data_IF_319495550659
#
_entry.id   IF_319495550659
#
_cell.length_a   1.000
_cell.length_b   1.000
_cell.length_c   1.000
_cell.angle_alpha   90.00
_cell.angle_beta   90.00
_cell.angle_gamma   90.00
#
_symmetry.space_group_name_H-M   'P 1'
#
loop_
_entity.id
_entity.type
_entity.pdbx_description
1 polymer ?
#
# COMPACT_ATOMS: atom_id res chain seq x y z
N UNK A 1 -20.13 3.09 -1.99
CA UNK A 1 -19.49 2.85 -3.09
C UNK A 1 -17.70 2.22 -3.00
N UNK A 2 -17.29 0.75 -3.18
CA UNK A 2 -16.15 1.10 -3.11
C UNK A 2 -15.17 1.63 -4.35
N UNK A 3 -14.10 2.99 -3.45
CA UNK A 3 -13.71 3.82 -4.20
C UNK A 3 -12.19 2.60 -5.48
N UNK A 4 -12.61 2.34 -6.25
CA UNK A 4 -11.27 1.54 -6.99
C UNK A 4 -10.72 2.92 -7.59
N UNK A 5 -9.33 2.28 -8.64
CA UNK A 5 -8.14 3.46 -9.62
C UNK A 5 -8.99 4.24 -10.39
N UNK A 6 -10.25 3.66 -11.06
CA UNK A 6 -10.92 4.28 -12.28
C UNK A 6 -10.99 5.85 -12.37
N UNK A 7 -11.87 6.48 -11.21
CA UNK A 7 -11.38 7.85 -10.85
C UNK A 7 -10.11 8.68 -10.83
N UNK A 8 -8.99 8.22 -10.46
CA UNK A 8 -7.63 8.34 -10.73
C UNK A 8 -7.23 8.15 -11.60
N UNK A 9 -7.20 7.43 -12.75
CA UNK A 9 -6.51 7.49 -14.02
C UNK A 9 -7.83 8.06 -14.97
N UNK A 10 -8.71 8.69 -15.10
CA UNK A 10 -9.60 9.80 -15.38
C UNK A 10 -8.75 11.24 -15.27
N UNK A 11 -8.95 11.08 -14.15
CA UNK A 11 -8.31 12.67 -13.61
C UNK A 11 -6.88 12.62 -14.75
N UNK A 12 -6.11 11.86 -14.28
CA UNK A 12 -4.61 11.54 -15.03
C UNK A 12 -4.93 12.00 -16.60
N UNK A 13 -5.70 11.05 -17.24
CA UNK A 13 -5.62 11.45 -18.70
C UNK A 13 -6.09 13.13 -18.60
N UNK A 14 -6.60 13.90 -17.64
CA UNK A 14 -7.17 15.34 -18.33
C UNK A 14 -6.12 16.01 -17.61
N UNK A 15 -5.09 15.30 -17.25
CA UNK A 15 -3.81 16.51 -16.50
C UNK A 15 -4.58 16.85 -15.43
N UNK A 16 -5.09 16.61 -14.51
CA UNK A 16 -5.52 17.30 -13.51
C UNK A 16 -4.92 15.75 -12.20
N UNK A 17 -3.92 16.67 -11.53
CA UNK A 17 -2.90 15.83 -11.09
C UNK A 17 -3.32 15.69 -9.67
N UNK A 18 -3.82 16.75 -8.90
CA UNK A 18 -4.31 16.95 -7.43
C UNK A 18 -5.53 15.62 -7.05
N UNK A 19 -6.54 15.89 -8.62
CA UNK A 19 -7.53 14.88 -8.31
C UNK A 19 -6.77 13.33 -8.73
N UNK A 20 -6.19 13.34 -9.55
CA UNK A 20 -5.55 11.75 -9.59
C UNK A 20 -5.12 11.29 -8.23
N UNK A 21 -3.99 12.23 -7.80
CA UNK A 21 -3.56 11.39 -6.53
C UNK A 21 -4.62 11.96 -5.52
N UNK A 22 -5.48 12.51 -5.22
CA UNK A 22 -6.65 11.96 -4.12
C UNK A 22 -7.52 10.77 -4.39
N UNK A 23 -7.89 10.63 -5.91
CA UNK A 23 -8.47 9.42 -5.95
C UNK A 23 -7.71 8.43 -6.00
N UNK A 24 -6.70 7.83 -6.18
CA UNK A 24 -5.20 7.15 -5.22
C UNK A 24 -5.75 6.92 -4.33
N UNK A 25 -5.15 8.33 -3.28
CA UNK A 25 -5.59 7.90 -1.49
C UNK A 25 -6.52 7.44 -1.06
N UNK A 26 -7.82 8.18 -1.95
CA UNK A 26 -9.00 7.92 -1.00
C UNK A 26 -9.37 6.39 -1.51
N UNK A 27 -8.27 5.25 -2.47
CA UNK A 27 -8.82 3.84 -3.07
C UNK A 27 -8.06 2.88 -1.64
N UNK A 28 -6.66 4.06 -1.69
CA UNK A 28 -5.93 2.25 -0.95
C UNK A 28 -6.10 2.59 0.70
N UNK A 29 -6.61 4.11 1.18
CA UNK A 29 -7.30 4.22 2.48
C UNK A 29 -8.52 3.69 2.74
N UNK A 30 -9.54 3.62 1.55
CA UNK A 30 -10.63 3.19 1.47
C UNK A 30 -11.71 4.11 2.68
N UNK A 31 -11.01 6.06 2.03
CA UNK A 31 -11.68 6.94 3.04
C UNK A 31 -11.60 8.15 2.06
N UNK A 32 -12.23 9.04 2.75
CA UNK A 32 -12.26 10.21 2.10
C UNK A 32 -10.92 11.29 2.30
N UNK A 33 -9.92 11.06 1.66
CA UNK A 33 -8.47 11.79 2.09
C UNK A 33 -8.59 12.86 1.61
N UNK A 34 -8.26 13.76 3.00
CA UNK A 34 -8.72 15.10 2.11
C UNK A 34 -7.44 15.53 2.38
N UNK A 35 -6.83 15.66 0.96
CA UNK A 35 -5.40 16.27 0.33
C UNK A 35 -4.22 17.37 1.06
N UNK A 36 -5.70 18.26 1.00
CA UNK A 36 -5.05 19.52 1.31
C UNK A 36 -5.01 19.83 2.65
N UNK A 37 -5.11 18.76 3.87
CA UNK A 37 -5.22 18.78 5.14
C UNK A 37 -4.02 18.04 5.58
N UNK A 38 -3.09 17.42 4.70
CA UNK A 38 -1.89 16.59 4.79
C UNK A 38 -0.95 17.76 5.29
N UNK A 39 0.32 17.13 5.68
CA UNK A 39 1.37 18.46 5.99
C UNK A 39 1.73 18.98 4.83
N UNK A 40 2.32 20.58 3.98
CA UNK A 40 2.60 20.82 2.93
C UNK A 40 3.74 20.03 2.51
N UNK A 41 4.50 19.39 2.72
CA UNK A 41 5.95 18.92 2.37
C UNK A 41 4.99 17.39 1.81
N UNK A 42 4.16 16.81 2.65
CA UNK A 42 3.45 15.28 1.88
C UNK A 42 2.78 15.79 0.69
N UNK A 43 2.02 16.74 0.76
CA UNK A 43 1.08 16.90 -0.28
C UNK A 43 2.00 17.67 -1.03
N UNK A 44 3.14 18.22 -1.14
CA UNK A 44 3.86 18.41 -2.48
C UNK A 44 4.64 17.06 -3.11
N UNK A 45 5.13 16.45 -2.21
CA UNK A 45 5.60 14.92 -2.41
C UNK A 45 4.58 14.01 -3.23
N UNK A 46 3.94 13.96 -2.47
CA UNK A 46 2.48 13.15 -3.29
C UNK A 46 1.86 13.73 -4.58
N UNK A 47 1.89 15.29 -5.14
CA UNK A 47 1.66 15.63 -6.26
C UNK A 47 2.98 15.84 -7.39
N UNK A 48 4.26 15.80 -6.56
CA UNK A 48 5.28 15.60 -7.55
C UNK A 48 5.38 13.96 -7.89
N UNK A 49 5.02 13.16 -7.31
CA UNK A 49 4.49 11.95 -7.90
C UNK A 49 3.23 11.50 -8.14
N UNK A 50 2.37 12.36 -8.61
CA UNK A 50 1.16 12.25 -9.46
C UNK A 50 1.75 11.13 -10.51
N UNK A 51 2.54 11.29 -11.24
CA UNK A 51 2.84 10.29 -12.59
C UNK A 51 2.59 8.85 -12.28
N UNK A 52 3.37 8.34 -11.21
CA UNK A 52 3.38 7.25 -10.96
C UNK A 52 1.84 6.77 -10.46
N UNK A 53 0.66 7.43 -10.48
CA UNK A 53 -0.53 6.99 -10.84
C UNK A 53 -0.86 6.16 -11.75
N UNK A 54 -0.15 6.33 -13.00
CA UNK A 54 -0.32 6.03 -14.56
C UNK A 54 0.36 5.20 -14.22
N UNK A 55 1.35 4.45 -14.02
CA UNK A 55 2.21 3.40 -13.50
C UNK A 55 1.40 2.30 -12.91
N UNK A 56 0.36 2.71 -12.67
CA UNK A 56 -0.63 1.14 -12.17
C UNK A 56 -1.30 0.85 -13.05
N UNK A 57 -0.85 1.46 -14.21
CA UNK A 57 -1.66 0.58 -15.94
C UNK A 57 -0.53 0.33 -16.21
N UNK A 58 1.08 -0.13 -15.91
CA UNK A 58 1.61 -0.86 -16.11
C UNK A 58 1.54 -2.31 -16.00
N UNK A 59 1.84 -3.16 -17.40
CA UNK A 59 1.83 -4.35 -16.83
C UNK A 59 3.02 -5.01 -16.43
N UNK A 60 3.25 -5.75 -15.24
CA UNK A 60 3.77 -6.39 -14.52
C UNK A 60 4.01 -7.99 -14.79
N UNK A 61 4.74 -8.67 -14.76
CA UNK A 61 5.24 -9.75 -15.15
C UNK A 61 4.21 -10.63 -14.11
N UNK A 62 3.17 -11.58 -14.55
CA UNK A 62 2.67 -12.32 -14.15
C UNK A 62 2.86 -12.93 -13.29
N UNK A 63 2.72 -12.79 -11.73
CA UNK A 63 3.48 -12.82 -10.40
C UNK A 63 2.15 -14.19 -9.95
N UNK A 64 3.01 -15.91 -9.08
CA UNK A 64 1.58 -16.48 -9.16
C UNK A 64 2.17 -16.94 -8.10
N UNK A 65 0.85 -17.91 -7.93
CA UNK A 65 1.25 -18.74 -6.21
C UNK A 65 2.35 -19.74 -6.44
N UNK A 66 2.86 -19.81 -7.91
CA UNK A 66 3.65 -21.39 -7.89
C UNK A 66 5.17 -20.95 -7.24
N UNK A 67 4.95 -19.24 -8.08
CA UNK A 67 5.59 -18.51 -7.54
C UNK A 67 6.57 -17.96 -6.18
N UNK A 68 5.44 -17.64 -5.56
CA UNK A 68 5.07 -17.65 -4.18
C UNK A 68 5.80 -18.42 -3.61
N UNK A 69 5.29 -20.19 -3.75
CA UNK A 69 5.67 -21.21 -3.22
C UNK A 69 7.20 -21.62 -3.33
N UNK A 70 8.04 -20.98 -3.97
CA UNK A 70 9.18 -21.57 -4.52
C UNK A 70 10.17 -20.05 -3.33
N UNK A 71 9.55 -19.46 -3.07
CA UNK A 71 10.52 -18.32 -2.22
C UNK A 71 10.80 -19.20 -0.93
N UNK A 72 12.26 -18.64 -0.68
CA UNK A 72 12.91 -19.46 0.59
C UNK A 72 13.11 -18.53 1.32
N UNK A 73 13.33 -17.67 1.27
CA UNK A 73 13.69 -15.84 2.21
C UNK A 73 13.01 -15.78 3.11
N UNK A 74 12.54 -15.87 4.17
CA UNK A 74 12.06 -14.97 5.09
C UNK A 74 11.33 -14.03 4.77
N UNK A 75 10.12 -13.81 4.81
CA UNK A 75 9.20 -12.57 4.72
C UNK A 75 8.31 -12.22 5.74
N UNK A 76 8.69 -10.64 5.48
CA UNK A 76 7.80 -9.72 6.39
C UNK A 76 6.50 -9.24 5.89
N UNK A 77 5.13 -9.80 6.07
CA UNK A 77 4.11 -8.80 5.20
C UNK A 77 3.64 -8.06 6.36
N UNK A 78 3.19 -6.81 6.19
CA UNK A 78 2.92 -5.68 7.23
C UNK A 78 1.46 -5.17 6.21
N UNK A 79 0.16 -5.13 7.12
CA UNK A 79 -0.21 -3.68 6.21
C UNK A 79 -1.20 -3.31 8.09
N UNK A 80 -1.52 -1.97 7.52
CA UNK A 80 -2.67 -1.24 8.40
C UNK A 80 -3.71 -1.67 8.40
N UNK A 81 -4.29 -2.00 9.75
CA UNK A 81 -5.84 -2.64 9.98
C UNK A 81 -7.11 -2.24 9.21
N UNK A 82 -6.92 -0.63 9.11
CA UNK A 82 -7.95 0.08 8.34
C UNK A 82 -7.68 0.03 6.90
N UNK A 83 -6.88 -0.60 6.23
CA UNK A 83 -6.17 -0.54 4.90
C UNK A 83 -7.25 -1.40 3.68
N UNK A 84 -7.45 -0.89 2.62
CA UNK A 84 -8.19 -1.04 1.96
C UNK A 84 -8.57 -3.24 1.77
N UNK A 85 -9.72 -3.09 1.63
CA UNK A 85 -9.79 -4.10 1.78
C UNK A 85 -9.17 -5.37 1.19
N UNK A 86 -9.04 -4.94 -0.42
CA UNK A 86 -8.23 -5.73 -1.21
C UNK A 86 -7.19 -5.96 -1.19
N UNK A 87 -6.26 -4.60 -0.57
CA UNK A 87 -4.71 -5.08 0.00
C UNK A 87 -4.32 -5.76 0.78
N UNK A 88 -5.42 -5.79 1.64
CA UNK A 88 -5.66 -6.78 3.16
C UNK A 88 -5.47 -8.22 2.58
N UNK A 89 -6.72 -8.40 1.26
CA UNK A 89 -7.20 -10.06 0.65
C UNK A 89 -5.49 -10.38 0.38
N UNK A 90 -4.59 -8.98 -0.67
CA UNK A 90 -3.43 -9.69 -0.92
C UNK A 90 -2.57 -9.96 0.13
N UNK A 91 -2.58 -9.53 0.91
CA UNK A 91 -1.44 -10.04 2.11
C UNK A 91 -1.73 -11.51 2.52
N UNK A 92 -3.41 -11.70 2.86
CA UNK A 92 -3.54 -12.85 2.98
C UNK A 92 -3.44 -13.93 1.98
N UNK A 93 -3.30 -13.79 0.87
CA UNK A 93 -2.81 -14.60 -0.06
C UNK A 93 -1.80 -14.79 -0.40
N UNK A 94 -0.64 -13.60 -0.31
CA UNK A 94 0.87 -13.90 0.06
C UNK A 94 1.42 -14.67 1.26
N UNK A 95 0.66 -14.71 2.21
CA UNK A 95 0.93 -15.51 3.64
C UNK A 95 0.65 -17.03 3.46
N UNK A 96 -0.87 -16.99 2.76
CA UNK A 96 -0.84 -18.88 2.49
C UNK A 96 -0.01 -19.29 1.74
N UNK A 97 0.40 -18.75 0.87
CA UNK A 97 1.29 -19.03 -0.33
C UNK A 97 2.76 -18.95 -0.38
N UNK A 98 3.40 -17.71 0.75
CA UNK A 98 4.55 -18.42 0.93
C UNK A 98 5.15 -19.14 2.74
N UNK A 99 6.01 -19.69 2.08
CA UNK A 99 6.47 -21.17 3.14
C UNK A 99 6.65 -20.36 4.34
N UNK A 100 7.73 -19.18 4.68
CA UNK A 100 8.62 -18.65 5.52
C UNK A 100 7.88 -17.06 5.46
N UNK A 101 6.54 -16.88 5.85
CA UNK A 101 5.94 -15.95 5.69
C UNK A 101 5.50 -15.38 6.96
N UNK A 102 6.02 -14.45 7.61
CA UNK A 102 5.25 -13.69 9.02
C UNK A 102 4.42 -12.12 8.78
N UNK A 103 3.18 -12.31 9.08
CA UNK A 103 2.19 -11.14 9.47
C UNK A 103 2.32 -10.06 10.07
N UNK A 104 2.31 -9.34 10.28
CA UNK A 104 1.99 -8.33 11.00
C UNK A 104 0.80 -7.51 10.94
N UNK A 105 0.01 -6.82 11.83
CA UNK A 105 -1.02 -6.22 11.46
C UNK A 105 -1.47 -4.75 12.27
N UNK A 106 -0.90 -3.80 11.53
CA UNK A 106 -0.76 -2.70 12.78
C UNK A 106 -2.21 -1.96 13.36
N UNK A 107 -2.35 -1.83 14.18
CA UNK A 107 -3.79 -1.35 15.09
C UNK A 107 -3.69 -0.21 14.77
N UNK A 108 -5.36 0.27 14.05
CA UNK A 108 -5.53 1.52 13.99
C UNK A 108 -4.88 2.98 12.78
N UNK A 109 -4.06 1.57 11.91
CA UNK A 109 -3.15 2.06 10.79
C UNK A 109 -3.63 2.17 9.39
N UNK A 110 -3.63 3.10 8.84
CA UNK A 110 -4.49 3.05 7.57
C UNK A 110 -3.38 1.72 6.05
N UNK A 111 -2.97 2.47 4.73
CA UNK A 111 -2.32 1.96 4.12
C UNK A 111 -0.60 1.96 4.26
N UNK A 112 -0.59 3.42 4.88
CA UNK A 112 0.88 3.75 5.28
C UNK A 112 1.26 3.64 6.84
N UNK A 113 0.75 2.35 6.87
CA UNK A 113 1.64 1.96 8.91
C UNK A 113 3.18 3.04 8.83
N UNK A 114 3.58 2.93 8.33
CA UNK A 114 5.21 3.75 8.49
C UNK A 114 5.05 5.02 8.71
N UNK A 115 4.10 5.88 8.32
CA UNK A 115 3.48 7.32 8.59
C UNK A 115 3.08 7.19 9.97
N UNK A 116 1.75 6.53 9.59
CA UNK A 116 0.32 6.75 10.68
C UNK A 116 1.17 6.29 12.41
N UNK A 117 1.60 5.06 12.51
CA UNK A 117 1.93 4.39 13.85
C UNK A 117 3.26 3.90 13.55
N UNK A 118 4.88 4.51 13.30
CA UNK A 118 6.05 5.09 12.72
C UNK A 118 6.93 3.84 14.08
N UNK A 119 6.34 3.61 15.27
CA UNK A 119 6.92 3.04 16.35
C UNK A 119 6.91 1.65 16.24
N UNK A 120 5.34 1.28 15.83
CA UNK A 120 4.60 0.11 16.06
C UNK A 120 5.60 -0.59 14.50
N UNK A 121 5.15 0.36 13.83
CA UNK A 121 5.92 -0.31 12.38
C UNK A 121 7.16 -0.69 12.80
N UNK A 122 8.27 -0.08 12.84
CA UNK A 122 9.38 -0.19 13.23
C UNK A 122 9.74 -1.24 13.84
N UNK A 123 9.00 -1.46 15.32
CA UNK A 123 9.00 -2.30 16.12
C UNK A 123 9.05 -3.60 15.52
N UNK A 124 8.48 -3.80 14.41
CA UNK A 124 7.57 -5.06 13.89
C UNK A 124 8.87 -5.18 12.72
N UNK A 125 9.27 -4.23 11.92
CA UNK A 125 10.85 -4.59 10.71
C UNK A 125 11.89 -4.77 12.23
N UNK A 126 12.37 -4.08 13.11
CA UNK A 126 13.41 -4.45 13.64
C UNK A 126 13.29 -5.91 14.50
N UNK A 127 12.24 -6.05 15.02
CA UNK A 127 12.08 -7.46 15.44
C UNK A 127 11.97 -8.78 14.23
N UNK A 128 11.99 -8.62 13.36
CA UNK A 128 11.93 -9.65 12.02
C UNK A 128 13.04 -9.69 12.31
N UNK A 129 14.15 -9.02 11.35
CA UNK A 129 15.44 -8.54 10.67
C UNK A 129 16.23 -9.46 12.31
N UNK A 130 15.83 -9.31 13.57
CA UNK A 130 16.72 -9.97 14.57
C UNK A 130 16.58 -10.86 14.56
N UNK A 131 15.14 -11.95 14.21
CA UNK A 131 14.79 -13.34 13.66
C UNK A 131 15.58 -13.78 12.94
N UNK A 132 16.09 -13.15 12.03
CA UNK A 132 16.32 -13.82 10.44
C UNK A 132 17.88 -13.03 10.38
N UNK A 133 18.47 -12.32 10.80
CA UNK A 133 19.94 -11.87 11.06
C UNK A 133 21.20 -12.56 11.12
#
# INVERSE_FOLDING_TARGET
MRKGNNPAFKALERGDLPAAVKHKLDAIEDKDVLLDKLPAKTRAMMIDDARTVGELRTRFPVFTRDDLRRMRTPSLLINGESSALVLRRIEEILADSIPNAEMAKISGAGHFPHLDKAEEFNASVLGFVRRHS
#
